data_IF_705852658380
#
_entry.id   IF_705852658380
#
_cell.length_a   1.000
_cell.length_b   1.000
_cell.length_c   1.000
_cell.angle_alpha   90.00
_cell.angle_beta   90.00
_cell.angle_gamma   90.00
#
_symmetry.space_group_name_H-M   'P 1'
#
loop_
_entity.id
_entity.type
_entity.pdbx_description
1 polymer ?
#
# COMPACT_ATOMS: atom_id res chain seq x y z
N UNK A 1 -1.98 39.87 18.35
CA UNK A 1 -1.78 38.49 18.63
C UNK A 1 -3.47 37.68 17.68
N UNK A 2 -4.30 38.67 16.81
CA UNK A 2 -5.40 38.54 16.32
C UNK A 2 -4.45 37.73 14.80
N UNK A 3 -3.89 38.23 14.40
CA UNK A 3 -3.60 38.41 13.06
C UNK A 3 -2.72 36.73 12.82
N UNK A 4 -1.84 36.40 14.27
CA UNK A 4 -1.41 35.18 13.77
C UNK A 4 -2.45 34.11 13.98
N UNK A 5 -3.20 34.14 15.02
CA UNK A 5 -4.85 33.39 14.76
C UNK A 5 -4.90 32.64 13.54
N UNK A 6 -5.52 34.45 12.63
CA UNK A 6 -6.25 34.22 11.71
C UNK A 6 -5.12 33.46 10.45
N UNK A 7 -3.98 33.86 10.64
CA UNK A 7 -3.07 33.41 9.68
C UNK A 7 -2.82 32.04 10.19
N UNK A 8 -2.42 31.09 10.82
CA UNK A 8 -2.14 29.77 11.38
C UNK A 8 -3.60 29.21 10.51
N UNK A 9 -5.02 29.56 11.25
CA UNK A 9 -6.36 29.10 10.95
C UNK A 9 -6.56 28.95 9.67
N UNK A 10 -6.12 29.81 8.32
CA UNK A 10 -6.22 29.91 6.90
C UNK A 10 -5.05 28.85 6.64
N UNK A 11 -3.96 28.19 7.04
CA UNK A 11 -2.41 27.58 6.70
C UNK A 11 -2.76 26.16 7.16
N UNK A 12 -4.01 26.10 8.35
CA UNK A 12 -4.62 24.71 9.02
C UNK A 12 -5.59 24.00 7.38
N UNK A 13 -6.47 25.19 6.95
CA UNK A 13 -7.28 25.00 6.39
C UNK A 13 -7.15 24.60 4.81
N UNK A 14 -5.78 25.10 4.28
CA UNK A 14 -5.50 25.15 3.30
C UNK A 14 -4.61 23.72 3.48
N UNK A 15 -3.75 23.94 4.12
CA UNK A 15 -3.41 22.17 4.47
C UNK A 15 -4.08 20.79 4.53
N UNK A 16 -5.35 20.98 5.20
CA UNK A 16 -6.12 20.08 5.11
C UNK A 16 -7.21 19.76 3.49
N UNK A 17 -6.95 21.00 3.30
CA UNK A 17 -7.53 20.98 1.95
C UNK A 17 -7.16 20.29 0.50
N UNK A 18 -5.42 20.59 0.63
CA UNK A 18 -4.09 20.18 -0.10
C UNK A 18 -3.99 18.75 0.68
N UNK A 19 -4.35 17.84 1.47
CA UNK A 19 -4.81 16.37 1.59
C UNK A 19 -5.48 15.56 1.22
N UNK A 20 -7.05 16.36 1.22
CA UNK A 20 -7.91 15.82 1.15
C UNK A 20 -8.39 16.14 -0.43
N UNK A 21 -7.32 16.93 -0.81
CA UNK A 21 -6.87 16.20 -3.10
C UNK A 21 -6.21 15.52 -3.30
N UNK A 22 -4.98 15.63 -2.33
CA UNK A 22 -4.16 14.01 -2.61
C UNK A 22 -4.49 13.17 -2.35
N UNK A 23 -5.78 12.88 -1.62
CA UNK A 23 -6.08 11.57 -0.57
C UNK A 23 -7.52 11.03 -2.37
N UNK A 24 -8.07 11.64 -2.74
CA UNK A 24 -8.78 11.68 -3.91
C UNK A 24 -7.83 11.42 -5.33
N UNK A 25 -7.07 11.98 -5.60
CA UNK A 25 -5.89 11.62 -6.51
C UNK A 25 -5.56 10.37 -6.34
N UNK A 26 -5.18 10.02 -5.02
CA UNK A 26 -4.40 8.36 -4.95
C UNK A 26 -5.68 7.42 -4.92
N UNK A 27 -7.40 7.78 -4.66
CA UNK A 27 -7.65 6.71 -4.61
C UNK A 27 -8.49 6.55 -6.47
N UNK A 28 -9.00 7.73 -6.98
CA UNK A 28 -9.12 8.13 -8.37
C UNK A 28 -7.89 6.98 -8.91
N UNK A 29 -6.37 6.97 -8.70
CA UNK A 29 -5.32 6.31 -9.29
C UNK A 29 -5.48 4.86 -9.17
N UNK A 30 -5.76 4.39 -7.74
CA UNK A 30 -5.61 3.13 -7.50
C UNK A 30 -6.82 2.45 -8.78
N UNK A 31 -8.56 2.97 -8.84
CA UNK A 31 -9.49 3.01 -10.02
C UNK A 31 -8.62 2.62 -11.15
N UNK A 32 -7.57 3.57 -11.19
CA UNK A 32 -7.72 3.78 -12.89
C UNK A 32 -6.23 2.59 -13.41
N UNK A 33 -5.44 2.25 -11.69
CA UNK A 33 -4.43 1.29 -12.33
C UNK A 33 -5.06 -0.27 -12.14
N UNK A 34 -6.22 -0.56 -11.09
CA UNK A 34 -6.34 -1.73 -11.19
C UNK A 34 -7.33 -2.07 -12.66
N UNK A 35 -7.77 -1.14 -13.18
CA UNK A 35 -8.73 -1.35 -14.47
C UNK A 35 -7.63 -0.97 -16.03
N UNK A 36 -6.74 -0.61 -15.77
CA UNK A 36 -5.85 -0.12 -16.98
C UNK A 36 -4.22 -1.28 -16.75
N UNK A 37 -4.04 -1.54 -15.57
CA UNK A 37 -2.75 -1.58 -15.69
C UNK A 37 -1.74 -0.77 -14.59
N UNK A 38 -0.68 -1.17 -14.28
CA UNK A 38 0.47 0.02 -14.17
C UNK A 38 1.33 0.69 -14.43
N UNK A 39 1.51 0.04 -15.86
CA UNK A 39 2.31 0.35 -17.36
C UNK A 39 1.97 1.53 -18.31
N UNK A 40 0.06 1.67 -18.24
CA UNK A 40 -0.23 2.40 -18.83
C UNK A 40 0.03 3.97 -18.36
N UNK A 41 -0.12 4.61 -19.57
CA UNK A 41 -0.02 5.95 -19.55
C UNK A 41 -1.48 6.51 -19.06
N UNK A 42 -1.35 6.65 -17.10
CA UNK A 42 -2.54 6.67 -16.94
C UNK A 42 -2.95 8.60 -16.09
N UNK A 43 -1.51 9.30 -16.07
CA UNK A 43 -2.33 10.54 -15.74
C UNK A 43 -3.30 11.11 -15.81
N UNK A 44 -3.95 10.92 -17.63
CA UNK A 44 -4.91 11.68 -18.24
C UNK A 44 -6.27 10.80 -17.84
N UNK A 45 -6.31 9.58 -17.43
CA UNK A 45 -7.51 8.55 -16.55
C UNK A 45 -7.73 9.61 -15.28
N UNK A 46 -6.61 9.69 -14.61
CA UNK A 46 -6.76 9.88 -13.21
C UNK A 46 -7.00 11.53 -13.26
N UNK A 47 -6.93 12.69 -14.24
CA UNK A 47 -7.32 13.83 -13.62
C UNK A 47 -8.73 13.80 -14.31
N UNK A 48 -8.99 13.22 -15.20
CA UNK A 48 -10.36 12.86 -15.59
C UNK A 48 -11.63 12.03 -14.53
N UNK A 49 -10.81 11.10 -14.08
CA UNK A 49 -11.44 10.83 -12.94
C UNK A 49 -11.88 11.26 -11.64
N UNK A 50 -10.91 12.07 -11.11
CA UNK A 50 -10.87 13.00 -10.00
C UNK A 50 -11.27 14.62 -10.22
N UNK A 51 -11.60 14.73 -11.81
CA UNK A 51 -12.47 16.13 -11.94
C UNK A 51 -11.31 17.37 -11.62
N UNK A 52 -10.06 17.33 -11.89
CA UNK A 52 -8.70 18.39 -12.08
C UNK A 52 -8.41 18.81 -12.87
N UNK A 53 -7.76 19.64 -13.34
CA UNK A 53 -6.91 20.25 -13.97
C UNK A 53 -5.74 19.47 -14.13
N UNK A 54 -4.77 19.46 -15.33
CA UNK A 54 -3.56 18.90 -15.47
C UNK A 54 -2.41 19.66 -14.46
N UNK A 55 -2.49 20.91 -14.34
CA UNK A 55 -1.73 21.47 -13.56
C UNK A 55 -1.99 21.51 -11.99
N UNK A 56 -3.34 21.00 -11.75
CA UNK A 56 -3.88 20.70 -9.89
C UNK A 56 -3.12 19.63 -10.26
N UNK A 57 -3.07 18.07 -10.79
CA UNK A 57 -2.28 17.10 -10.92
C UNK A 57 -0.80 17.39 -10.01
N UNK A 58 -0.16 18.26 -11.43
CA UNK A 58 1.30 18.26 -10.97
C UNK A 58 1.65 18.82 -9.79
N UNK A 59 0.95 19.57 -9.20
CA UNK A 59 1.04 20.30 -7.98
C UNK A 59 1.35 19.13 -6.93
N UNK A 60 0.96 17.95 -6.79
CA UNK A 60 0.95 16.76 -6.19
C UNK A 60 1.79 15.97 -6.25
N UNK A 61 1.68 15.49 -7.89
CA UNK A 61 2.76 14.67 -8.13
C UNK A 61 3.44 14.56 -9.62
N UNK A 62 4.62 14.84 -9.77
CA UNK A 62 5.72 15.04 -10.40
C UNK A 62 5.55 14.37 -11.83
N UNK A 63 5.17 13.02 -11.66
CA UNK A 63 5.61 12.02 -12.67
C UNK A 63 4.51 10.76 -11.89
N UNK A 64 4.52 10.04 -13.14
CA UNK A 64 3.69 8.42 -12.83
C UNK A 64 4.12 7.67 -11.55
N UNK A 65 5.51 7.40 -11.93
CA UNK A 65 5.82 6.89 -11.13
C UNK A 65 5.73 7.61 -9.17
N UNK A 66 5.55 8.61 -9.05
CA UNK A 66 5.80 9.51 -7.83
C UNK A 66 4.13 9.03 -7.38
N UNK A 67 3.37 9.14 -8.15
CA UNK A 67 1.84 8.38 -8.33
C UNK A 67 1.64 7.08 -7.09
N UNK A 68 2.17 6.02 -8.55
CA UNK A 68 2.24 4.66 -7.94
C UNK A 68 3.11 4.58 -6.56
N UNK A 69 3.81 5.22 -6.33
CA UNK A 69 4.26 5.22 -5.37
C UNK A 69 3.39 5.42 -3.88
N UNK A 70 3.14 6.71 -4.60
CA UNK A 70 2.29 6.83 -3.08
C UNK A 70 0.95 5.44 -3.02
N UNK A 71 0.05 5.29 -4.27
CA UNK A 71 -0.89 4.58 -4.03
C UNK A 71 -0.41 3.06 -3.25
N UNK A 72 0.96 2.52 -3.62
CA UNK A 72 1.26 1.63 -3.17
C UNK A 72 1.31 1.59 -1.65
N UNK A 73 2.10 2.90 -1.24
CA UNK A 73 2.20 3.47 -0.04
C UNK A 73 0.83 3.34 0.95
N UNK A 74 0.06 3.73 0.39
CA UNK A 74 -1.20 4.00 1.03
C UNK A 74 -2.48 2.70 1.16
N UNK A 75 -2.06 1.82 -0.07
CA UNK A 75 -2.06 0.56 0.21
C UNK A 75 -1.79 -0.37 1.14
N UNK A 76 -0.53 -0.36 1.30
CA UNK A 76 0.52 -1.02 2.16
C UNK A 76 0.12 -0.53 3.62
N UNK A 77 0.15 0.91 3.77
CA UNK A 77 -0.48 1.34 5.33
C UNK A 77 -1.77 0.92 5.38
N UNK A 78 -2.76 1.19 4.75
CA UNK A 78 -4.27 1.15 5.17
C UNK A 78 -4.18 -0.75 5.68
N UNK A 79 -3.50 -1.57 5.07
CA UNK A 79 -3.48 -3.24 5.14
C UNK A 79 -2.87 -3.27 6.31
N UNK A 80 -1.93 -2.77 6.59
CA UNK A 80 -0.98 -2.61 8.15
C UNK A 80 -1.99 -2.02 9.18
N UNK A 81 -2.66 -1.09 8.94
CA UNK A 81 -3.85 -0.22 9.90
C UNK A 81 -4.72 -1.17 10.53
N UNK A 82 -5.27 -2.36 9.07
CA UNK A 82 -6.21 -3.15 9.85
C UNK A 82 -5.79 -4.40 10.38
N UNK A 83 -4.79 -5.09 9.84
CA UNK A 83 -4.25 -6.44 10.52
C UNK A 83 -3.46 -6.49 11.71
N UNK A 84 -2.04 -5.40 11.54
CA UNK A 84 -1.21 -5.33 12.87
C UNK A 84 -2.00 -5.29 13.96
N UNK A 85 -2.95 -4.73 14.81
CA UNK A 85 -3.72 -4.64 16.01
C UNK A 85 -3.97 -6.22 16.05
N UNK A 86 -4.27 -7.33 15.00
CA UNK A 86 -5.32 -8.65 15.41
C UNK A 86 -3.68 -9.34 15.40
N UNK A 87 -2.74 -8.92 14.58
CA UNK A 87 -1.34 -9.92 14.78
C UNK A 87 -0.52 -9.60 15.69
N UNK A 88 -0.73 -8.36 16.07
CA UNK A 88 0.50 -7.97 17.32
C UNK A 88 -0.15 -8.77 18.55
N UNK A 89 -1.00 -9.20 18.83
CA UNK A 89 -1.58 -10.19 19.98
C UNK A 89 -0.78 -11.60 19.78
N UNK A 90 -0.64 -11.98 18.93
CA UNK A 90 0.32 -13.16 18.63
C UNK A 90 2.04 -13.03 19.61
N UNK A 91 2.63 -13.37 20.18
CA UNK A 91 4.00 -13.64 20.41
C UNK A 91 4.83 -14.64 19.47
N UNK A 92 4.26 -14.93 19.30
CA UNK A 92 4.86 -15.92 18.24
C UNK A 92 5.59 -15.36 17.16
N UNK A 93 6.77 -15.05 16.19
CA UNK A 93 7.06 -14.63 14.87
C UNK A 93 6.74 -15.04 13.54
N UNK A 94 6.96 -16.50 14.04
CA UNK A 94 6.54 -17.37 12.99
C UNK A 94 4.96 -17.31 13.04
N UNK A 95 3.62 -17.26 14.11
CA UNK A 95 2.54 -17.61 14.10
C UNK A 95 2.11 -15.81 13.17
N UNK A 96 2.95 -14.53 13.74
CA UNK A 96 2.40 -13.48 13.65
C UNK A 96 2.49 -13.57 11.34
N UNK A 97 3.75 -14.41 11.08
CA UNK A 97 3.53 -14.34 9.59
C UNK A 97 2.55 -14.95 9.08
N UNK A 98 2.51 -15.98 9.39
CA UNK A 98 1.75 -16.85 9.15
C UNK A 98 -0.24 -15.81 8.76
N UNK A 99 -0.68 -15.54 10.19
CA UNK A 99 -1.88 -14.69 10.25
C UNK A 99 -1.73 -14.01 9.58
N UNK A 100 -0.40 -12.55 9.39
CA UNK A 100 -0.85 -11.87 9.04
C UNK A 100 -0.73 -11.94 7.23
N UNK A 101 -0.38 -12.81 6.43
CA UNK A 101 -0.64 -13.39 5.41
C UNK A 101 -2.06 -14.16 5.33
N UNK A 102 -2.51 -14.89 6.09
CA UNK A 102 -3.89 -15.13 6.23
C UNK A 102 -4.77 -13.85 6.26
N UNK A 103 -4.68 -12.71 6.92
CA UNK A 103 -5.29 -11.58 6.70
C UNK A 103 -5.33 -11.14 5.49
N UNK A 104 -4.56 -11.24 4.90
CA UNK A 104 -4.03 -9.92 3.86
C UNK A 104 -4.93 -10.63 2.83
N UNK A 105 -5.04 -12.32 2.58
CA UNK A 105 -5.74 -12.78 1.43
C UNK A 105 -7.11 -13.02 2.13
N UNK A 106 -7.81 -12.32 3.24
CA UNK A 106 -9.33 -12.47 3.41
C UNK A 106 -9.74 -11.08 2.61
N UNK A 107 -8.62 -9.67 3.29
CA UNK A 107 -8.70 -8.44 2.59
C UNK A 107 -9.13 -8.40 1.10
N UNK A 108 -7.68 -8.97 0.55
CA UNK A 108 -7.94 -9.02 -1.28
C UNK A 108 -9.03 -9.78 -1.80
N UNK A 109 -9.28 -11.16 -0.93
CA UNK A 109 -10.41 -11.81 -1.32
C UNK A 109 -12.09 -11.16 -1.46
N UNK A 110 -11.75 -10.25 -0.52
CA UNK A 110 -13.31 -9.52 -0.24
C UNK A 110 -13.19 -7.89 -0.94
N UNK A 111 -11.88 -7.51 -1.54
CA UNK A 111 -11.58 -6.45 -2.31
C UNK A 111 -10.91 -6.27 -3.38
N UNK A 112 -11.76 -6.89 -4.92
CA UNK A 112 -11.41 -7.02 -5.59
C UNK A 112 -10.43 -5.92 -6.91
N UNK A 113 -10.84 -5.11 -6.51
CA UNK A 113 -10.03 -3.73 -7.12
C UNK A 113 -8.29 -3.80 -6.23
N UNK A 114 -8.24 -3.81 -5.22
CA UNK A 114 -7.29 -4.27 -4.28
C UNK A 114 -6.23 -5.62 -4.98
N UNK A 115 -7.18 -6.54 -5.05
CA UNK A 115 -6.23 -7.27 -5.54
C UNK A 115 -6.06 -7.60 -6.89
N UNK A 116 -6.66 -6.80 -8.14
CA UNK A 116 -6.06 -6.59 -9.25
C UNK A 116 -4.75 -5.53 -9.48
N UNK A 117 -4.84 -4.56 -8.54
CA UNK A 117 -3.79 -3.43 -8.27
C UNK A 117 -2.52 -4.25 -7.72
N UNK A 118 -2.63 -5.13 -6.73
CA UNK A 118 -1.76 -5.73 -5.96
C UNK A 118 -0.69 -6.93 -7.24
N UNK A 119 -1.81 -7.39 -7.97
CA UNK A 119 -1.28 -8.73 -9.07
C UNK A 119 -0.97 -8.05 -10.02
N UNK A 120 -1.56 -6.81 -10.67
CA UNK A 120 -0.73 -6.14 -11.75
C UNK A 120 0.52 -5.32 -11.29
N UNK A 121 0.81 -4.65 -10.20
CA UNK A 121 1.43 -4.03 -9.96
C UNK A 121 2.59 -4.70 -8.99
N UNK A 122 2.51 -6.40 -8.56
CA UNK A 122 3.61 -7.57 -8.60
C UNK A 122 4.36 -6.81 -7.78
N UNK A 123 5.77 -7.50 -7.48
CA UNK A 123 6.86 -6.89 -6.38
C UNK A 123 6.92 -5.68 -6.83
N UNK A 124 6.48 -4.66 -7.38
CA UNK A 124 7.02 -3.15 -7.23
C UNK A 124 5.75 -2.36 -6.16
N UNK A 125 4.45 -3.21 -6.21
CA UNK A 125 3.11 -2.73 -5.88
C UNK A 125 3.96 -3.08 -4.02
N UNK A 126 4.71 -4.03 -3.99
CA UNK A 126 5.00 -4.17 -2.18
C UNK A 126 6.25 -3.98 -1.79
N UNK A 127 7.32 -3.31 -2.74
CA UNK A 127 8.12 -2.44 -2.57
C UNK A 127 8.31 -1.19 -1.55
N UNK A 128 6.90 -0.81 -1.54
CA UNK A 128 6.47 0.84 -0.79
C UNK A 128 5.85 0.02 0.41
N UNK A 129 6.01 1.14 1.39
CA UNK A 129 5.10 1.24 2.60
C UNK A 129 6.04 0.18 3.71
N UNK A 130 4.95 0.70 4.79
CA UNK A 130 5.87 0.16 6.53
C UNK A 130 5.43 -1.36 6.35
N UNK A 131 4.85 -2.14 5.92
CA UNK A 131 4.60 -3.71 5.67
C UNK A 131 5.52 -4.68 5.48
N UNK A 132 6.15 -4.31 4.04
CA UNK A 132 7.39 -5.23 3.77
C UNK A 132 8.61 -4.71 3.69
N UNK A 133 8.69 -3.28 4.11
CA UNK A 133 9.81 -2.95 4.76
C UNK A 133 10.21 -2.64 6.09
N UNK A 134 9.36 -3.07 7.24
CA UNK A 134 9.43 -3.06 8.41
C UNK A 134 9.00 -3.64 9.04
N UNK A 135 7.66 -4.35 9.42
CA UNK A 135 6.64 -5.18 9.70
C UNK A 135 7.53 -6.80 10.03
N UNK A 136 7.45 -7.27 8.33
CA UNK A 136 7.65 -8.64 8.02
C UNK A 136 9.07 -8.96 8.37
N UNK A 137 9.84 -7.89 8.27
CA UNK A 137 11.59 -8.09 8.02
C UNK A 137 11.66 -8.04 9.80
N UNK A 138 11.26 -7.27 10.46
CA UNK A 138 11.26 -7.27 11.76
C UNK A 138 10.59 -8.94 12.20
N UNK A 139 9.43 -9.11 11.80
CA UNK A 139 9.02 -10.43 12.64
C UNK A 139 9.93 -12.06 12.14
N UNK A 140 10.26 -11.71 10.48
CA UNK A 140 11.33 -12.77 9.59
C UNK A 140 12.39 -12.64 11.09
N UNK A 141 13.19 -11.29 11.04
CA UNK A 141 14.45 -11.53 12.09
C UNK A 141 13.76 -12.04 13.00
N UNK A 142 13.09 -11.84 13.89
CA UNK A 142 13.08 -12.33 15.30
C UNK A 142 12.46 -13.81 15.60
N UNK A 143 11.46 -13.91 14.28
CA UNK A 143 11.80 -15.86 14.17
C UNK A 143 12.55 -16.53 14.21
N UNK A 144 14.02 -15.97 12.85
CA UNK A 144 15.10 -16.39 12.85
C UNK A 144 15.94 -16.38 13.82
N UNK A 145 15.97 -15.50 14.88
CA UNK A 145 17.18 -15.05 16.33
C UNK A 145 16.43 -16.69 17.05
N UNK A 146 15.04 -16.71 17.73
CA UNK A 146 14.24 -17.38 18.11
C UNK A 146 14.55 -19.30 17.56
N UNK A 147 15.20 -19.35 16.62
CA UNK A 147 15.18 -20.98 16.39
C UNK A 147 13.55 -21.24 15.07
N UNK A 148 12.92 -20.55 15.53
CA UNK A 148 11.86 -20.43 14.28
C UNK A 148 11.49 -20.70 13.67
N UNK A 149 12.25 -20.23 12.54
CA UNK A 149 12.17 -20.03 11.17
C UNK A 149 14.16 -20.07 10.63
N UNK A 150 14.22 -20.87 10.15
CA UNK A 150 15.51 -21.24 9.26
C UNK A 150 15.30 -21.10 7.74
N UNK A 151 16.05 -20.21 8.02
CA UNK A 151 16.27 -19.30 6.23
C UNK A 151 17.74 -19.16 6.27
N UNK A 152 18.50 -19.27 4.97
CA UNK A 152 19.71 -18.43 4.88
C UNK A 152 19.81 -17.36 4.71
N UNK A 153 18.86 -16.15 5.03
CA UNK A 153 19.02 -14.91 4.81
C UNK A 153 17.93 -14.10 5.07
N UNK A 154 17.60 -13.03 5.90
CA UNK A 154 16.65 -12.37 5.79
C UNK A 154 16.07 -11.65 4.32
N UNK A 155 17.09 -11.41 3.57
CA UNK A 155 16.41 -11.27 1.82
C UNK A 155 15.54 -12.64 1.22
N UNK A 156 16.60 -13.69 1.69
CA UNK A 156 15.65 -14.85 0.96
C UNK A 156 14.37 -15.12 1.01
N UNK A 157 14.52 -15.33 3.19
CA UNK A 157 13.16 -14.89 3.85
C UNK A 157 12.10 -14.07 3.13
N UNK A 158 12.45 -13.10 2.89
CA UNK A 158 11.41 -12.20 2.14
C UNK A 158 11.00 -12.64 0.72
N UNK A 159 11.61 -13.29 0.04
CA UNK A 159 11.47 -13.51 -1.28
C UNK A 159 10.58 -14.51 -1.04
N UNK A 160 10.97 -15.50 -0.17
CA UNK A 160 10.58 -17.00 -0.32
C UNK A 160 8.68 -16.68 0.22
N UNK A 161 8.47 -15.67 1.16
CA UNK A 161 7.06 -14.79 1.65
C UNK A 161 6.45 -14.54 0.56
N UNK A 162 6.94 -13.71 -0.05
CA UNK A 162 6.32 -12.73 -1.14
C UNK A 162 6.15 -13.43 -2.39
N UNK A 163 7.14 -14.51 -2.88
CA UNK A 163 6.57 -14.59 -3.87
C UNK A 163 5.13 -15.82 -3.98
N UNK A 164 5.05 -16.73 -3.19
CA UNK A 164 4.04 -17.32 -2.90
C UNK A 164 2.51 -16.45 -2.79
N UNK A 165 2.91 -15.36 -1.54
CA UNK A 165 1.52 -14.61 -1.41
C UNK A 165 1.02 -13.70 -3.01
N UNK A 166 1.88 -13.11 -4.08
CA UNK A 166 1.58 -12.62 -5.01
C UNK A 166 1.17 -13.78 -5.99
N UNK A 167 1.68 -14.47 -5.90
CA UNK A 167 1.37 -15.86 -6.81
C UNK A 167 -0.28 -16.24 -6.39
N UNK A 168 -0.70 -16.44 -5.21
CA UNK A 168 -1.80 -16.24 -4.51
C UNK A 168 -2.79 -15.18 -4.99
N UNK A 169 -2.70 -13.72 -4.99
CA UNK A 169 -3.14 -12.99 -5.20
C UNK A 169 -3.58 -13.14 -6.92
N UNK A 170 -3.19 -13.44 -7.65
CA UNK A 170 -3.70 -13.77 -8.70
C UNK A 170 -4.78 -15.25 -9.30
N UNK A 171 -3.88 -16.04 -8.23
CA UNK A 171 -5.11 -17.08 -8.16
C UNK A 171 -6.47 -17.12 -7.22
N UNK A 172 -6.41 -16.21 -6.61
CA UNK A 172 -8.04 -15.43 -6.03
C UNK A 172 -8.62 -14.69 -7.00
N UNK A 173 -8.08 -14.08 -7.79
CA UNK A 173 -8.52 -13.46 -9.33
C UNK A 173 -8.93 -14.54 -10.35
N UNK A 174 -8.32 -15.35 -10.65
CA UNK A 174 -8.54 -16.07 -11.86
C UNK A 174 -9.52 -17.50 -11.38
N UNK A 175 -9.47 -17.44 -10.26
CA UNK A 175 -10.45 -18.89 -9.57
C UNK A 175 -12.09 -18.09 -8.84
N UNK A 176 -12.05 -17.21 -8.86
CA UNK A 176 -13.68 -16.15 -8.22
C UNK A 176 -14.37 -15.71 -9.27
#
# INVERSE_FOLDING_TARGET
>A
ASERVFANHRSRVGAERSARMRACLVECALLVFAEHGVDAIIVDKVIKAAGVSRGTFYNYFRTDSDLFVAVATEVSDEILRVVNPVVMRERNPAARIALGIRYVFQIVKNYPLLAEFLDQGGQSALRYGKLVNEVVPRDLAEGMAAGQLSVPSLRLGLDLLLGPVLLGFHTILTES
#
